data_IF_229519222750
#
_entry.id   IF_229519222750
#
_cell.length_a   1.000
_cell.length_b   1.000
_cell.length_c   1.000
_cell.angle_alpha   90.00
_cell.angle_beta   90.00
_cell.angle_gamma   90.00
#
_symmetry.space_group_name_H-M   'P 1'
#
loop_
_entity.id
_entity.type
_entity.pdbx_description
1 polymer ?
#
# COMPACT_ATOMS: atom_id res chain seq x y z
N UNK A 1 13.97 0.70 -0.25
CA UNK A 1 13.79 1.49 -1.55
C UNK A 1 14.19 0.97 -2.87
N UNK A 2 15.52 0.80 -3.23
CA UNK A 2 16.12 -0.09 -4.01
C UNK A 2 15.33 -0.85 -5.23
N UNK A 3 14.44 -1.81 -3.97
CA UNK A 3 13.89 -2.86 -4.33
C UNK A 3 12.73 -2.82 -5.54
N UNK A 4 11.62 -1.75 -4.75
CA UNK A 4 10.58 -1.86 -5.43
C UNK A 4 10.37 -0.46 -6.73
N UNK A 5 11.84 0.67 -6.37
CA UNK A 5 12.00 1.54 -7.64
C UNK A 5 12.12 1.12 -9.07
N UNK A 6 12.83 -0.28 -9.04
CA UNK A 6 13.18 -1.13 -10.16
C UNK A 6 12.09 -1.51 -10.48
N UNK A 7 10.62 -1.57 -9.97
CA UNK A 7 9.43 -2.11 -10.60
C UNK A 7 8.45 -0.61 -10.81
N UNK A 8 9.42 0.42 -10.90
CA UNK A 8 8.55 1.70 -10.99
C UNK A 8 8.24 2.35 -10.13
N UNK A 9 8.08 1.86 -8.09
CA UNK A 9 7.58 2.39 -7.06
C UNK A 9 7.93 3.60 -6.93
N UNK A 10 7.36 4.68 -6.50
CA UNK A 10 7.80 6.41 -5.85
C UNK A 10 7.20 6.12 -5.08
N UNK A 11 7.95 6.83 -3.89
CA UNK A 11 7.65 6.57 -2.83
C UNK A 11 7.12 8.49 -2.04
N UNK A 12 6.30 7.93 -1.82
CA UNK A 12 5.12 9.48 -1.36
C UNK A 12 5.23 9.49 -0.03
N UNK A 13 5.16 10.88 0.68
CA UNK A 13 4.81 11.14 2.52
C UNK A 13 3.35 11.99 1.93
N UNK A 14 2.01 11.61 2.33
CA UNK A 14 0.66 11.85 2.71
C UNK A 14 0.78 13.35 2.98
N UNK A 15 1.75 13.76 4.15
CA UNK A 15 1.32 15.35 4.90
C UNK A 15 2.24 16.32 3.88
N UNK A 16 2.91 15.69 2.81
CA UNK A 16 3.43 16.91 1.83
C UNK A 16 2.64 16.96 0.66
N UNK A 17 1.79 16.39 0.78
CA UNK A 17 0.79 16.81 -0.37
C UNK A 17 -0.59 17.24 -0.09
N UNK A 18 -1.10 18.05 -0.76
CA UNK A 18 -2.42 18.84 -0.50
C UNK A 18 -3.50 17.84 -1.16
N UNK A 19 -4.85 18.06 -0.23
CA UNK A 19 -5.78 17.02 -0.66
C UNK A 19 -6.11 16.26 -1.77
N UNK A 20 -5.71 17.96 -2.91
CA UNK A 20 -6.34 17.24 -4.78
C UNK A 20 -4.98 16.70 -5.08
N UNK A 21 -3.78 16.53 -4.45
CA UNK A 21 -2.71 15.92 -5.10
C UNK A 21 -2.88 14.57 -4.44
N UNK A 22 -3.07 14.26 -3.34
CA UNK A 22 -3.54 13.05 -2.87
C UNK A 22 -4.51 12.51 -3.37
N UNK A 23 -5.74 13.05 -4.12
CA UNK A 23 -6.75 12.65 -4.62
C UNK A 23 -6.72 11.61 -5.90
N UNK A 24 -5.44 12.49 -6.82
CA UNK A 24 -4.88 12.21 -7.88
C UNK A 24 -4.06 11.35 -7.85
N UNK A 25 -3.39 10.86 -6.67
CA UNK A 25 -2.21 10.01 -6.63
C UNK A 25 -3.11 8.35 -6.52
N UNK A 26 -3.87 8.67 -5.80
CA UNK A 26 -4.67 7.40 -5.52
C UNK A 26 -5.17 7.12 -6.81
N UNK A 27 -6.24 7.73 -7.24
CA UNK A 27 -6.84 7.88 -8.68
C UNK A 27 -5.55 7.33 -9.82
N UNK A 28 -4.71 7.80 -9.82
CA UNK A 28 -3.92 7.28 -10.97
C UNK A 28 -3.02 5.88 -10.75
N UNK A 29 -3.09 5.52 -9.29
CA UNK A 29 -1.80 4.74 -8.85
C UNK A 29 -2.24 3.08 -8.91
N UNK A 30 -1.71 2.45 -9.97
CA UNK A 30 -1.99 1.00 -10.30
C UNK A 30 -1.46 -0.04 -9.01
N UNK A 31 -0.83 0.95 -7.96
CA UNK A 31 -0.48 0.14 -6.83
C UNK A 31 -0.40 0.17 -5.76
N UNK A 32 -0.55 0.20 -4.48
CA UNK A 32 -0.09 1.17 -3.58
C UNK A 32 0.33 0.06 -2.30
N UNK A 33 1.55 0.35 -1.86
CA UNK A 33 2.36 -0.09 -1.07
C UNK A 33 2.24 0.22 0.35
N UNK A 34 1.88 0.19 1.14
CA UNK A 34 1.72 1.43 2.95
C UNK A 34 1.67 0.34 3.75
N UNK A 35 2.41 1.13 5.09
CA UNK A 35 1.98 0.92 6.66
C UNK A 35 0.29 0.91 7.18
N UNK A 36 0.13 0.35 7.92
CA UNK A 36 -1.12 0.28 8.17
C UNK A 36 -1.68 1.51 8.60
N UNK A 37 -2.46 2.80 8.49
CA UNK A 37 -2.96 4.31 8.96
C UNK A 37 -3.62 4.89 8.17
N UNK A 38 -3.70 5.90 8.71
CA UNK A 38 -5.31 6.74 8.41
C UNK A 38 -5.23 7.20 7.22
N UNK A 39 -3.97 7.43 5.86
CA UNK A 39 -3.23 7.74 4.47
C UNK A 39 -4.13 6.68 3.85
N UNK A 40 -4.54 5.34 4.29
CA UNK A 40 -5.27 4.15 3.16
C UNK A 40 -6.42 4.96 3.56
N UNK A 41 -7.13 5.67 4.05
CA UNK A 41 -8.44 5.97 3.54
C UNK A 41 -9.01 7.05 2.52
N UNK A 42 -7.17 7.08 1.73
CA UNK A 42 -7.51 7.63 0.34
C UNK A 42 -7.76 6.67 -0.79
N UNK A 43 -7.86 5.23 -0.47
CA UNK A 43 -8.08 4.02 -0.83
C UNK A 43 -9.63 4.65 -1.47
N UNK A 44 -10.51 4.93 -1.27
CA UNK A 44 -11.90 5.26 -1.51
C UNK A 44 -11.70 6.31 -2.75
N UNK A 45 -10.56 6.79 -3.16
CA UNK A 45 -10.50 7.46 -4.75
C UNK A 45 -9.92 6.27 -5.74
N UNK A 46 -9.40 5.21 -5.22
CA UNK A 46 -8.60 4.44 -6.56
C UNK A 46 -9.48 3.72 -7.02
N UNK A 47 -9.51 3.48 -8.11
CA UNK A 47 -9.82 2.48 -9.05
C UNK A 47 -9.93 0.90 -9.65
N UNK A 48 -8.53 0.79 -10.37
CA UNK A 48 -8.59 -0.64 -10.63
C UNK A 48 -6.45 -0.69 -9.61
N UNK A 49 -6.99 -0.80 -8.43
CA UNK A 49 -5.47 -0.75 -7.95
C UNK A 49 -5.71 -2.12 -6.90
N UNK A 50 -3.97 -2.53 -6.80
CA UNK A 50 -3.82 -3.85 -6.38
C UNK A 50 -3.05 -3.00 -5.01
N UNK A 51 -3.62 -3.66 -3.82
CA UNK A 51 -3.37 -2.74 -2.17
C UNK A 51 -2.13 -4.12 -1.64
N UNK A 52 -0.92 -3.45 -1.05
CA UNK A 52 -0.10 -4.33 -0.34
C UNK A 52 0.07 -3.79 0.91
N UNK A 53 -0.99 -3.43 2.36
CA UNK A 53 -0.77 -3.10 3.52
C UNK A 53 0.27 -4.22 4.06
N UNK A 54 1.16 -3.12 5.04
CA UNK A 54 2.19 -3.64 5.89
C UNK A 54 1.90 -3.12 7.33
N UNK A 55 1.55 -4.60 8.19
CA UNK A 55 1.36 -4.11 9.41
C UNK A 55 2.17 -4.62 10.04
N UNK A 56 1.99 -4.11 11.32
CA UNK A 56 3.59 -4.27 12.70
C UNK A 56 2.64 -5.59 13.26
N UNK A 57 3.17 -5.27 14.99
CA UNK A 57 1.77 -6.32 15.72
C UNK A 57 0.53 -6.55 15.68
N UNK A 58 -0.10 -5.28 15.52
CA UNK A 58 -1.36 -5.50 15.21
C UNK A 58 -2.42 -5.20 13.78
N UNK A 59 -2.83 -6.86 13.75
CA UNK A 59 -3.83 -6.42 12.69
C UNK A 59 -4.90 -6.10 12.53
N UNK A 60 -5.34 -5.24 11.89
CA UNK A 60 -7.19 -4.71 12.06
C UNK A 60 -7.69 -5.02 10.73
N UNK A 61 -9.28 -4.95 10.47
CA UNK A 61 -9.43 -5.73 9.09
C UNK A 61 -9.93 -3.89 8.18
N UNK A 62 -9.91 -2.80 8.82
CA UNK A 62 -10.21 -1.53 8.45
C UNK A 62 -10.12 -1.39 6.97
N UNK A 63 -8.70 -1.30 6.12
CA UNK A 63 -8.47 -1.67 4.80
C UNK A 63 -9.03 -2.49 4.39
N UNK A 64 -8.42 -3.54 4.26
CA UNK A 64 -9.09 -4.81 3.94
C UNK A 64 -10.52 -4.73 3.73
N UNK A 65 -11.32 -4.45 4.70
CA UNK A 65 -12.70 -4.01 4.41
C UNK A 65 -13.21 -3.05 3.14
N UNK A 66 -12.44 -2.00 3.39
CA UNK A 66 -12.62 -1.11 2.03
C UNK A 66 -12.30 -1.35 1.44
N UNK A 67 -11.42 -1.94 1.10
CA UNK A 67 -10.57 -2.46 -0.22
C UNK A 67 -11.69 -3.57 -1.13
N UNK A 68 -12.41 -4.48 -0.05
CA UNK A 68 -13.23 -5.68 -0.68
C UNK A 68 -14.64 -4.73 -1.08
N UNK A 69 -14.77 -3.61 -0.27
CA UNK A 69 -16.17 -2.57 -0.32
C UNK A 69 -15.93 -1.62 -1.62
N UNK A 70 -14.38 -1.83 -2.26
CA UNK A 70 -14.40 -0.96 -3.66
C UNK A 70 -13.52 -2.27 -4.67
N UNK A 71 -14.08 -3.36 -4.34
CA UNK A 71 -13.78 -4.17 -5.71
C UNK A 71 -12.28 -3.82 -5.61
N UNK A 72 -11.30 -3.13 -5.13
CA UNK A 72 -9.35 -3.39 -4.75
C UNK A 72 -9.71 -4.65 -4.50
N UNK A 73 -7.79 -5.25 -5.15
CA UNK A 73 -7.17 -6.53 -4.84
C UNK A 73 -6.46 -5.72 -3.67
N UNK A 74 -6.05 -6.53 -3.00
CA UNK A 74 -6.09 -6.48 -1.62
C UNK A 74 -5.08 -7.77 -0.98
N UNK A 75 -3.84 -7.31 -0.55
CA UNK A 75 -3.24 -8.21 0.22
C UNK A 75 -2.47 -7.59 1.80
N UNK A 76 -2.23 -7.91 2.54
CA UNK A 76 -1.16 -8.00 3.75
C UNK A 76 0.02 -8.68 3.88
N UNK A 77 0.89 -7.55 4.51
CA UNK A 77 2.38 -8.17 4.73
C UNK A 77 2.61 -8.30 6.18
N UNK A 78 3.13 -9.22 7.24
CA UNK A 78 3.01 -8.93 7.99
C UNK A 78 5.11 -8.69 8.39
N UNK A 79 5.47 -7.41 9.30
CA UNK A 79 6.62 -6.85 9.27
C UNK A 79 7.07 -6.55 10.74
N UNK A 80 8.25 -6.44 10.81
CA UNK A 80 8.82 -6.57 11.96
C UNK A 80 8.90 -5.12 12.91
N UNK A 81 7.56 -5.38 14.20
CA UNK A 81 7.99 -3.93 14.82
C UNK A 81 9.28 -3.49 15.26
N UNK A 82 9.83 -2.29 14.96
CA UNK A 82 11.08 -1.37 15.22
C UNK A 82 10.66 -0.53 16.03
N UNK A 83 10.34 0.13 16.81
CA UNK A 83 9.27 0.77 18.10
C UNK A 83 8.18 1.48 17.39
N UNK A 84 8.55 2.62 16.72
CA UNK A 84 7.31 3.59 15.98
C UNK A 84 7.70 3.16 14.50
N UNK A 85 8.61 2.25 14.00
CA UNK A 85 8.73 2.15 12.60
C UNK A 85 8.63 0.57 11.97
N UNK A 86 8.52 0.68 10.97
CA UNK A 86 8.43 -0.68 10.21
C UNK A 86 9.37 -1.17 9.63
N UNK A 87 10.19 -2.04 9.80
CA UNK A 87 10.79 -2.83 8.84
C UNK A 87 10.35 -3.92 8.57
N UNK A 88 10.12 -3.79 6.94
CA UNK A 88 9.65 -5.35 6.02
C UNK A 88 11.29 -5.47 5.23
N UNK A 89 10.84 -6.87 5.57
CA UNK A 89 11.92 -7.37 4.20
C UNK A 89 12.27 -7.05 2.75
N UNK A 90 12.41 -6.16 2.26
CA UNK A 90 12.84 -5.96 0.60
C UNK A 90 12.32 -6.94 -0.22
N UNK A 91 12.83 -7.74 0.16
CA UNK A 91 12.91 -9.38 -0.98
C UNK A 91 11.10 -9.91 -0.95
N UNK A 92 10.77 -9.87 0.31
CA UNK A 92 9.34 -10.26 0.94
C UNK A 92 8.64 -9.39 0.52
N UNK A 93 8.50 -8.04 0.53
CA UNK A 93 7.64 -6.38 -0.12
C UNK A 93 7.33 -7.07 -1.68
N UNK A 94 8.84 -7.16 -2.24
CA UNK A 94 9.18 -7.55 -3.62
C UNK A 94 8.07 -8.07 -4.21
N UNK A 95 7.98 -9.91 -3.60
CA UNK A 95 7.64 -10.80 -3.78
C UNK A 95 6.36 -10.83 -3.82
N UNK A 96 5.82 -10.30 -2.66
CA UNK A 96 4.22 -9.47 -2.88
C UNK A 96 4.00 -8.93 -3.84
N UNK A 97 4.67 -8.34 -3.93
CA UNK A 97 4.25 -6.87 -5.48
C UNK A 97 4.01 -7.74 -6.89
N UNK A 98 4.75 -8.47 -6.82
CA UNK A 98 5.37 -9.15 -8.09
C UNK A 98 4.27 -10.24 -8.42
N UNK A 99 3.85 -10.60 -7.23
CA UNK A 99 2.57 -11.92 -7.35
C UNK A 99 1.41 -11.02 -7.69
N UNK A 100 0.98 -9.92 -7.23
CA UNK A 100 -0.31 -9.09 -7.23
C UNK A 100 -0.22 -8.37 -8.81
N UNK A 101 0.68 -8.11 -9.44
CA UNK A 101 1.32 -7.40 -10.42
C UNK A 101 1.37 -8.68 -11.54
N UNK A 102 1.15 -9.82 -11.35
CA UNK A 102 1.72 -11.06 -12.69
C UNK A 102 0.65 -11.56 -12.89
N UNK A 103 -0.55 -11.79 -12.27
CA UNK A 103 -1.72 -12.32 -12.31
C UNK A 103 -2.80 -11.89 -13.45
N UNK A 104 -2.25 -10.92 -13.87
CA UNK A 104 -2.99 -10.03 -14.87
C UNK A 104 -2.79 -10.20 -16.78
#
# INVERSE_FOLDING_TARGET
MESLSELGFESYSLTDLSFAEQVRLFFEAEAVVAPHGAGLANLVFADDCSVLELFGEKIKPTYRMLSAALDLDYEFLRCDPMRSDLRADPTSVRRCVEHQLGEH
#
